data_IF_537567994640
#
_entry.id   IF_537567994640
#
_cell.length_a   1.000
_cell.length_b   1.000
_cell.length_c   1.000
_cell.angle_alpha   90.00
_cell.angle_beta   90.00
_cell.angle_gamma   90.00
#
_symmetry.space_group_name_H-M   'P 1'
#
loop_
_entity.id
_entity.type
_entity.pdbx_description
1 polymer ?
#
# COMPACT_ATOMS: atom_id res chain seq x y z
N UNK A 1 -9.63 -8.34 -2.60
CA UNK A 1 -8.60 -7.71 -2.80
C UNK A 1 -8.63 -5.90 -2.70
N UNK A 2 -8.45 -5.59 -0.94
CA UNK A 2 -9.24 -4.32 -0.94
C UNK A 2 -7.69 -3.23 -1.06
N UNK A 3 -7.62 -1.98 -1.14
CA UNK A 3 -6.60 -1.38 -1.13
C UNK A 3 -6.41 -0.42 0.03
N UNK A 4 -5.36 -0.57 0.76
CA UNK A 4 -5.03 0.30 1.92
C UNK A 4 -4.09 1.13 1.67
N UNK A 5 -4.53 2.22 2.57
CA UNK A 5 -3.56 3.43 2.60
C UNK A 5 -2.81 3.47 3.90
N UNK A 6 -1.70 3.02 4.25
CA UNK A 6 -0.64 2.91 5.62
C UNK A 6 0.23 4.32 5.90
N UNK A 7 0.20 5.63 6.34
CA UNK A 7 0.35 6.29 6.93
C UNK A 7 1.06 6.18 8.52
N UNK A 8 2.35 5.56 8.71
CA UNK A 8 3.04 5.89 10.14
C UNK A 8 2.69 4.68 11.16
N UNK A 9 2.51 3.64 10.36
CA UNK A 9 1.44 2.57 11.35
C UNK A 9 0.32 2.38 11.05
N UNK A 10 -0.42 3.82 11.04
CA UNK A 10 -2.14 3.77 10.79
C UNK A 10 -2.57 3.26 9.50
N UNK A 11 -3.61 2.12 9.28
CA UNK A 11 -3.90 1.90 8.57
C UNK A 11 -5.51 2.43 8.11
N UNK A 12 -5.92 2.74 7.00
CA UNK A 12 -7.06 3.22 6.49
C UNK A 12 -7.29 2.80 5.12
N UNK A 13 -8.51 2.75 4.32
CA UNK A 13 -8.79 2.25 3.28
C UNK A 13 -8.66 3.40 1.89
N UNK A 14 -7.87 2.68 0.85
CA UNK A 14 -7.17 4.52 -0.10
C UNK A 14 -8.60 4.66 -1.02
N UNK A 15 -8.24 5.95 -0.63
CA UNK A 15 -9.56 7.17 -1.11
C UNK A 15 -8.86 8.01 -2.09
N UNK A 16 -7.81 7.93 -2.88
CA UNK A 16 -7.01 8.32 -3.83
C UNK A 16 -5.82 9.11 -2.62
N UNK A 17 -5.62 9.03 -1.90
CA UNK A 17 -4.60 9.37 -1.08
C UNK A 17 -3.07 9.55 -2.01
N UNK A 18 -1.92 10.38 -2.11
CA UNK A 18 -0.65 9.97 -2.51
C UNK A 18 0.20 9.99 -1.18
N UNK A 19 1.09 8.50 -1.76
CA UNK A 19 2.19 7.99 -1.09
C UNK A 19 3.30 8.73 -1.15
N UNK A 20 3.77 9.00 -0.21
CA UNK A 20 5.54 9.44 -0.36
C UNK A 20 6.58 8.21 -0.49
N UNK A 21 6.25 6.95 -0.08
CA UNK A 21 6.91 6.15 -0.14
C UNK A 21 8.21 5.72 1.12
N UNK A 22 8.12 7.28 1.75
CA UNK A 22 8.98 6.93 3.23
C UNK A 22 8.42 6.45 4.29
N UNK A 23 6.62 7.18 4.07
CA UNK A 23 6.21 6.84 5.81
C UNK A 23 5.10 6.38 5.55
N UNK A 24 4.27 6.60 4.27
CA UNK A 24 3.04 6.42 3.44
C UNK A 24 3.45 6.07 2.13
N UNK A 25 2.80 4.48 2.17
CA UNK A 25 2.58 3.76 1.63
C UNK A 25 1.35 3.06 0.53
N UNK A 26 1.08 2.71 -0.21
CA UNK A 26 -0.27 2.17 -0.94
C UNK A 26 0.04 0.50 -0.88
N UNK A 27 -1.06 -0.03 0.10
CA UNK A 27 -0.73 -1.54 -0.18
C UNK A 27 -2.06 -2.26 -0.56
N UNK A 28 -2.25 -3.27 -1.45
CA UNK A 28 -3.00 -4.10 -1.81
C UNK A 28 -2.95 -5.34 -0.89
N UNK A 29 -4.00 -5.77 0.33
CA UNK A 29 -4.01 -6.56 1.20
C UNK A 29 -5.55 -6.79 1.50
N UNK A 30 -5.88 -8.35 1.44
CA UNK A 30 -7.12 -8.74 1.82
C UNK A 30 -7.98 -8.73 3.30
N UNK A 31 -6.88 -7.94 4.06
CA UNK A 31 -7.05 -7.28 5.60
C UNK A 31 -6.30 -6.44 5.91
N UNK A 32 -6.84 -5.53 6.67
CA UNK A 32 -5.69 -4.66 7.17
C UNK A 32 -4.52 -4.88 8.11
N UNK A 33 -4.89 -5.72 8.72
CA UNK A 33 -3.38 -6.71 9.61
C UNK A 33 -2.16 -7.05 8.36
N UNK A 34 -2.64 -7.29 7.02
CA UNK A 34 -1.78 -8.04 6.62
C UNK A 34 -1.20 -6.96 5.89
N UNK A 35 -1.76 -5.87 5.42
CA UNK A 35 -1.38 -4.80 4.54
C UNK A 35 0.37 -3.98 5.70
N UNK A 36 -0.23 -4.03 7.29
CA UNK A 36 1.03 -3.70 7.95
C UNK A 36 2.53 -4.98 7.91
N UNK A 37 1.90 -6.19 7.65
CA UNK A 37 3.46 -7.22 7.17
C UNK A 37 3.86 -6.76 6.01
N UNK A 38 2.97 -6.51 4.73
CA UNK A 38 3.76 -6.09 3.28
C UNK A 38 4.41 -4.88 3.34
N UNK A 39 4.39 -3.84 3.94
CA UNK A 39 4.83 -2.86 4.40
C UNK A 39 6.56 -2.91 5.03
N UNK A 40 5.91 -3.75 6.24
CA UNK A 40 7.44 -4.21 6.58
C UNK A 40 8.04 -4.82 5.79
N UNK A 41 7.73 -5.87 4.90
CA UNK A 41 8.35 -6.61 3.83
C UNK A 41 9.50 -5.57 2.90
N UNK A 42 8.67 -5.14 2.77
CA UNK A 42 8.92 -3.72 1.46
C UNK A 42 9.72 -2.81 2.12
N UNK A 43 9.80 -2.44 3.53
CA UNK A 43 10.82 -1.50 4.10
C UNK A 43 12.35 -2.18 4.24
N UNK A 44 12.35 -4.04 4.41
CA UNK A 44 13.63 -4.62 4.02
C UNK A 44 13.86 -4.85 2.91
N UNK A 45 13.15 -4.46 1.65
CA UNK A 45 13.35 -4.55 0.25
C UNK A 45 12.91 -5.59 -0.51
N UNK A 46 12.49 -7.11 0.67
CA UNK A 46 11.44 -8.28 0.26
C UNK A 46 10.92 -8.01 -1.08
N UNK A 47 10.05 -7.06 -1.06
CA UNK A 47 8.77 -6.49 -1.51
C UNK A 47 8.75 -5.12 -2.31
N UNK A 48 8.46 -5.78 -3.73
CA UNK A 48 8.65 -3.98 -4.78
C UNK A 48 7.46 -3.83 -4.98
N UNK A 49 6.88 -2.11 -4.88
CA UNK A 49 5.88 -1.62 -5.59
C UNK A 49 5.29 -2.49 -7.08
N UNK A 50 4.55 -2.53 -7.29
CA UNK A 50 3.68 -2.50 -8.51
C UNK A 50 2.63 -2.01 -9.52
N UNK A 51 2.57 -1.41 -10.64
CA UNK A 51 1.80 -0.63 -11.43
C UNK A 51 0.34 -1.34 -11.78
N UNK A 52 -0.86 -0.96 -10.75
CA UNK A 52 -1.87 -1.67 -10.85
C UNK A 52 -3.26 -0.52 -11.65
N UNK A 53 -4.06 -0.73 -12.01
CA UNK A 53 -5.04 0.18 -12.60
C UNK A 53 -6.19 0.30 -11.73
N UNK A 54 -6.80 1.25 -10.98
CA UNK A 54 -7.84 1.13 -9.87
C UNK A 54 -8.26 2.32 -9.83
N UNK A 55 -9.81 2.45 -10.18
CA UNK A 55 -10.69 3.43 -10.78
C UNK A 55 -10.29 4.48 -11.88
N UNK A 56 -9.81 4.01 -13.18
CA UNK A 56 -9.22 4.36 -14.30
C UNK A 56 -8.02 4.76 -13.96
N UNK A 57 -7.32 4.94 -13.07
CA UNK A 57 -6.02 5.65 -12.96
C UNK A 57 -4.80 4.21 -12.70
N UNK A 58 -3.62 4.83 -12.77
CA UNK A 58 -2.36 3.85 -12.93
C UNK A 58 -1.89 4.14 -11.24
N UNK A 59 -2.11 3.27 -10.56
CA UNK A 59 -1.42 3.45 -8.89
C UNK A 59 -0.31 2.78 -9.00
N UNK A 60 0.66 2.92 -7.93
CA UNK A 60 1.86 2.08 -7.41
C UNK A 60 1.16 1.08 -6.44
N UNK A 61 1.39 0.17 -5.79
CA UNK A 61 1.05 -0.49 -4.30
C UNK A 61 1.78 -1.75 -4.04
N UNK A 62 2.29 -1.83 -2.70
CA UNK A 62 2.87 -3.01 -2.40
C UNK A 62 1.71 -3.99 -2.99
N UNK A 63 2.37 -4.88 -3.12
CA UNK A 63 1.06 -5.96 -3.60
C UNK A 63 0.95 -6.79 -2.66
#
# INVERSE_FOLDING_TARGET
MAIWYVCDGCVEEYCGQTANWNNEVIVSADLPENALIKVILYYRKELQPQNILHNGTIISVIP
#
